data_IF_082514187586
#
_entry.id   IF_082514187586
#
_cell.length_a   1.000
_cell.length_b   1.000
_cell.length_c   1.000
_cell.angle_alpha   90.00
_cell.angle_beta   90.00
_cell.angle_gamma   90.00
#
_symmetry.space_group_name_H-M   'P 1'
#
loop_
_entity.id
_entity.type
_entity.pdbx_description
1 polymer ?
#
# COMPACT_ATOMS: atom_id res chain seq x y z
N UNK A 1 -18.92 -37.24 3.55
CA UNK A 1 -18.90 -35.42 4.27
C UNK A 1 -20.55 -35.79 4.70
N UNK A 2 -21.07 -35.37 5.82
CA UNK A 2 -22.40 -35.64 6.11
C UNK A 2 -22.83 -34.07 5.80
N UNK A 3 -24.32 -33.88 5.78
CA UNK A 3 -25.28 -33.27 5.38
C UNK A 3 -26.39 -32.57 5.96
N UNK A 4 -26.21 -31.10 6.54
CA UNK A 4 -27.95 -30.89 7.14
C UNK A 4 -28.45 -30.20 6.11
N UNK A 5 -29.80 -29.79 6.35
CA UNK A 5 -30.58 -29.46 5.53
C UNK A 5 -31.29 -27.62 6.30
N UNK A 6 -30.32 -26.92 4.80
CA UNK A 6 -31.08 -25.20 5.53
C UNK A 6 -31.69 -25.23 4.36
N UNK A 7 -32.49 -23.71 4.66
CA UNK A 7 -33.52 -22.98 3.67
C UNK A 7 -33.16 -21.80 3.72
N UNK A 8 -33.72 -21.43 2.58
CA UNK A 8 -33.55 -19.67 2.44
C UNK A 8 -35.02 -19.44 1.09
N UNK A 9 -34.84 -18.27 0.84
CA UNK A 9 -35.84 -17.77 -0.08
C UNK A 9 -36.13 -18.57 -1.13
N UNK A 10 -35.14 -19.08 -1.89
CA UNK A 10 -35.54 -19.97 -2.75
C UNK A 10 -35.37 -21.56 -2.75
N UNK A 11 -35.96 -22.08 -1.68
CA UNK A 11 -35.62 -23.28 -1.15
C UNK A 11 -34.58 -24.13 -0.55
N UNK A 12 -34.80 -25.19 -0.58
CA UNK A 12 -34.24 -26.15 0.58
C UNK A 12 -32.20 -26.29 -0.24
N UNK A 13 -31.18 -26.10 0.81
CA UNK A 13 -29.74 -26.09 0.01
C UNK A 13 -29.33 -27.63 1.55
N UNK A 14 -28.59 -28.41 0.61
CA UNK A 14 -27.45 -28.83 1.84
C UNK A 14 -26.15 -28.60 2.14
N UNK A 15 -25.72 -28.36 3.19
CA UNK A 15 -24.48 -27.84 3.45
C UNK A 15 -24.42 -28.33 4.42
N UNK A 16 -22.65 -28.47 4.69
CA UNK A 16 -21.63 -29.60 5.32
C UNK A 16 -22.04 -29.65 6.62
N UNK A 17 -22.41 -30.73 7.71
CA UNK A 17 -22.95 -30.40 9.25
C UNK A 17 -21.39 -29.53 9.72
N UNK A 18 -20.16 -29.99 9.99
CA UNK A 18 -19.58 -29.25 10.32
C UNK A 18 -19.03 -27.73 9.65
N UNK A 19 -19.79 -26.87 9.60
CA UNK A 19 -19.63 -25.49 9.09
C UNK A 19 -20.64 -24.91 9.61
N UNK A 20 -20.25 -23.36 10.27
CA UNK A 20 -21.09 -22.67 10.38
C UNK A 20 -21.60 -21.67 9.07
N UNK A 21 -21.19 -21.63 7.96
CA UNK A 21 -22.41 -20.98 6.73
C UNK A 21 -23.17 -21.55 6.81
N UNK A 22 -24.23 -21.23 6.06
CA UNK A 22 -25.41 -21.72 5.77
C UNK A 22 -25.85 -21.51 4.12
N UNK A 23 -27.54 -21.42 4.13
CA UNK A 23 -28.17 -21.56 2.46
C UNK A 23 -27.35 -20.79 1.49
N UNK A 24 -27.20 -19.42 1.89
CA UNK A 24 -26.46 -18.41 0.93
C UNK A 24 -25.06 -18.58 0.80
N UNK A 25 -24.50 -18.67 1.58
CA UNK A 25 -23.33 -19.23 1.26
C UNK A 25 -22.86 -20.41 0.10
N UNK A 26 -23.50 -21.29 1.00
CA UNK A 26 -23.50 -22.62 -0.25
C UNK A 26 -23.98 -22.61 -1.48
N UNK A 27 -24.75 -21.64 -1.77
CA UNK A 27 -25.25 -21.22 -3.05
C UNK A 27 -24.33 -20.59 -3.83
N UNK A 28 -23.36 -19.58 -3.08
CA UNK A 28 -22.56 -18.74 -3.46
C UNK A 28 -21.19 -19.14 -3.87
N UNK A 29 -21.05 -20.28 -2.84
CA UNK A 29 -20.19 -21.27 -3.55
C UNK A 29 -20.15 -22.16 -4.64
N UNK A 30 -21.37 -22.37 -4.95
CA UNK A 30 -21.56 -23.08 -6.25
C UNK A 30 -21.62 -22.32 -7.09
N UNK A 31 -22.14 -21.26 -7.26
CA UNK A 31 -22.34 -20.30 -8.72
C UNK A 31 -21.51 -19.39 -8.57
N UNK A 32 -20.45 -19.15 -8.07
CA UNK A 32 -19.09 -18.19 -7.92
C UNK A 32 -18.01 -19.02 -7.58
N UNK A 33 -17.77 -20.25 -8.38
CA UNK A 33 -16.05 -20.89 -8.46
C UNK A 33 -15.28 -19.44 -9.30
N UNK A 34 -15.24 -18.52 -9.48
CA UNK A 34 -14.35 -18.09 -10.02
C UNK A 34 -13.16 -17.75 -9.77
N UNK A 35 -12.14 -18.20 -10.24
CA UNK A 35 -10.47 -17.83 -9.94
C UNK A 35 -10.07 -17.76 -8.90
N UNK A 36 -9.32 -17.97 -8.35
CA UNK A 36 -8.65 -18.36 -7.23
C UNK A 36 -8.19 -17.95 -5.88
N UNK A 37 -8.76 -16.03 -5.89
CA UNK A 37 -8.49 -14.99 -5.18
C UNK A 37 -9.92 -15.19 -3.72
N UNK A 38 -9.80 -15.69 -2.75
CA UNK A 38 -10.56 -15.47 -1.69
C UNK A 38 -10.75 -13.96 -1.36
N UNK A 39 -11.71 -13.77 -0.65
CA UNK A 39 -12.14 -12.62 -0.01
C UNK A 39 -11.11 -12.41 1.56
N UNK A 40 -10.75 -11.22 1.72
CA UNK A 40 -9.05 -11.08 2.34
C UNK A 40 -9.74 -11.32 3.61
N UNK A 41 -9.51 -11.48 4.76
CA UNK A 41 -9.44 -11.66 6.43
C UNK A 41 -9.88 -10.65 6.94
N UNK A 42 -9.09 -9.53 6.51
CA UNK A 42 -9.52 -8.27 7.07
C UNK A 42 -10.93 -7.38 6.61
N UNK A 43 -11.44 -7.65 5.19
CA UNK A 43 -12.69 -7.54 5.14
C UNK A 43 -13.53 -7.61 6.42
N UNK A 44 -13.42 -9.28 5.96
CA UNK A 44 -14.42 -10.31 7.15
C UNK A 44 -14.02 -9.88 8.76
N UNK A 45 -12.66 -9.43 8.92
CA UNK A 45 -13.19 -9.05 10.52
C UNK A 45 -13.05 -7.74 10.49
N UNK A 46 -13.57 -7.09 9.62
CA UNK A 46 -14.39 -5.88 9.68
C UNK A 46 -15.49 -5.71 9.85
N UNK A 47 -16.39 -6.70 8.49
CA UNK A 47 -17.79 -7.34 8.83
C UNK A 47 -17.97 -7.69 10.22
N UNK A 48 -17.22 -8.96 10.82
CA UNK A 48 -17.80 -8.85 12.04
C UNK A 48 -17.83 -7.87 13.52
N UNK A 49 -16.70 -7.02 13.33
CA UNK A 49 -16.68 -5.56 13.89
C UNK A 49 -17.83 -4.85 13.92
N UNK A 50 -18.52 -4.44 13.03
CA UNK A 50 -19.37 -3.92 12.67
C UNK A 50 -20.44 -4.32 12.93
N UNK A 51 -20.95 -5.91 12.94
CA UNK A 51 -22.00 -6.94 13.42
C UNK A 51 -22.04 -6.94 14.99
N UNK A 52 -20.89 -6.85 15.71
CA UNK A 52 -20.08 -6.45 17.39
C UNK A 52 -20.82 -5.43 17.71
N UNK A 53 -20.63 -4.55 16.88
CA UNK A 53 -21.01 -2.43 17.31
C UNK A 53 -22.71 -2.59 17.26
N UNK A 54 -23.46 -3.59 16.40
CA UNK A 54 -24.85 -2.87 16.05
C UNK A 54 -25.38 -4.03 17.13
N UNK A 55 -24.68 -5.67 17.47
CA UNK A 55 -25.22 -5.81 19.06
C UNK A 55 -25.23 -5.14 20.23
N UNK A 56 -23.96 -4.32 20.03
CA UNK A 56 -23.67 -3.75 21.70
C UNK A 56 -25.08 -2.41 21.31
N UNK A 57 -25.02 -1.89 20.32
CA UNK A 57 -26.26 -0.44 20.33
C UNK A 57 -27.54 -1.01 20.24
N UNK A 58 -28.05 -2.07 19.68
CA UNK A 58 -29.37 -2.76 19.80
C UNK A 58 -29.53 -3.26 21.23
N UNK A 59 -28.48 -3.80 21.96
CA UNK A 59 -29.19 -3.99 23.32
C UNK A 59 -28.86 -2.82 24.01
N UNK A 60 -28.33 -2.11 24.39
CA UNK A 60 -28.04 -0.47 24.34
C UNK A 60 -29.47 0.40 24.27
N UNK A 61 -30.03 -0.19 23.36
CA UNK A 61 -31.45 0.72 23.09
C UNK A 61 -32.55 -0.17 23.46
N UNK A 62 -32.41 -1.03 23.46
CA UNK A 62 -33.46 -2.04 24.27
C UNK A 62 -33.74 -2.96 22.82
N UNK A 63 -33.48 -2.68 22.19
CA UNK A 63 -33.97 -3.89 20.58
C UNK A 63 -33.45 -4.70 20.68
N UNK A 64 -32.82 -5.42 21.44
CA UNK A 64 -32.29 -6.83 21.47
C UNK A 64 -32.27 -7.58 22.75
N UNK A 65 -33.17 -8.60 22.89
CA UNK A 65 -32.40 -9.54 23.84
C UNK A 65 -30.74 -9.62 24.42
N UNK A 66 -30.64 -9.61 25.58
CA UNK A 66 -28.98 -9.46 26.18
C UNK A 66 -28.11 -10.70 26.08
N UNK A 67 -29.22 -11.83 26.15
CA UNK A 67 -28.83 -13.45 26.06
C UNK A 67 -28.45 -13.49 24.35
N UNK A 68 -29.24 -13.18 23.86
CA UNK A 68 -29.09 -13.52 21.96
C UNK A 68 -27.74 -12.36 21.59
N UNK A 69 -27.79 -10.81 22.26
CA UNK A 69 -26.30 -9.83 22.27
C UNK A 69 -25.26 -10.79 22.44
N UNK A 70 -25.38 -11.20 23.55
CA UNK A 70 -24.00 -11.80 24.17
C UNK A 70 -23.57 -12.68 23.87
N UNK A 71 -24.27 -13.71 22.93
CA UNK A 71 -23.98 -14.85 21.85
C UNK A 71 -23.57 -14.11 20.61
N UNK A 72 -23.68 -13.12 20.03
CA UNK A 72 -23.79 -12.32 18.77
C UNK A 72 -21.86 -11.81 19.14
N UNK A 73 -21.81 -11.08 20.15
CA UNK A 73 -20.85 -10.37 20.28
C UNK A 73 -19.40 -11.33 20.61
N UNK A 74 -19.99 -12.90 21.48
CA UNK A 74 -18.62 -13.99 21.58
C UNK A 74 -18.54 -14.67 20.22
N UNK A 75 -19.82 -15.20 19.71
CA UNK A 75 -18.78 -15.33 17.59
C UNK A 75 -18.61 -14.49 17.24
N UNK A 76 -19.08 -13.07 16.92
CA UNK A 76 -18.16 -12.54 16.49
C UNK A 76 -16.73 -11.94 16.80
N UNK A 77 -16.52 -12.28 17.90
CA UNK A 77 -15.14 -12.00 18.58
C UNK A 77 -14.14 -13.04 18.33
N UNK A 78 -14.98 -14.53 18.03
CA UNK A 78 -14.61 -15.71 17.51
C UNK A 78 -13.70 -15.15 16.16
N UNK A 79 -14.94 -14.66 14.81
CA UNK A 79 -14.81 -14.37 13.54
C UNK A 79 -13.23 -13.37 13.64
N UNK A 80 -13.23 -12.53 15.04
CA UNK A 80 -11.95 -10.92 14.61
C UNK A 80 -11.01 -11.81 15.20
N UNK A 81 -10.86 -12.70 16.38
CA UNK A 81 -9.43 -13.30 16.41
C UNK A 81 -8.97 -13.76 15.35
N UNK A 82 -9.67 -14.76 14.14
CA UNK A 82 -9.45 -15.97 13.26
C UNK A 82 -9.58 -17.23 13.37
N UNK A 83 -10.31 -17.37 14.68
CA UNK A 83 -10.71 -18.85 14.60
C UNK A 83 -11.31 -19.49 14.31
N UNK A 84 -12.20 -18.58 13.21
CA UNK A 84 -13.14 -19.37 12.02
C UNK A 84 -12.76 -19.00 11.06
N UNK A 85 -11.45 -18.54 11.00
CA UNK A 85 -11.07 -18.32 9.48
C UNK A 85 -11.41 -19.53 8.27
N UNK A 86 -11.71 -20.65 8.39
CA UNK A 86 -11.87 -21.81 7.73
C UNK A 86 -13.50 -21.67 7.24
N UNK A 87 -14.47 -20.88 7.76
CA UNK A 87 -15.34 -20.61 7.89
C UNK A 87 -15.63 -19.78 6.55
N UNK A 88 -15.31 -19.32 5.78
CA UNK A 88 -15.70 -17.99 4.77
C UNK A 88 -14.62 -18.27 3.42
N UNK A 89 -15.62 -19.19 2.61
CA UNK A 89 -14.43 -19.92 1.56
C UNK A 89 -15.18 -19.26 0.47
N UNK A 90 -15.74 -17.77 0.16
CA UNK A 90 -16.26 -17.21 -0.57
C UNK A 90 -14.95 -16.54 -1.52
N UNK A 91 -15.11 -16.63 -2.96
CA UNK A 91 -14.26 -15.60 -3.77
C UNK A 91 -14.00 -14.55 -4.01
N UNK A 92 -13.60 -13.72 -4.36
CA UNK A 92 -13.41 -11.81 -4.50
C UNK A 92 -14.69 -12.01 -5.96
N UNK A 93 -14.52 -12.34 -6.94
CA UNK A 93 -15.67 -12.23 -7.91
C UNK A 93 -17.03 -12.73 -7.46
N UNK A 94 -17.93 -12.46 -7.34
CA UNK A 94 -18.90 -12.12 -6.36
C UNK A 94 -19.90 -11.22 -6.99
N UNK A 95 -20.79 -10.98 -6.57
CA UNK A 95 -22.12 -10.10 -6.73
C UNK A 95 -21.19 -8.93 -6.36
N UNK A 96 -21.39 -8.17 -7.22
CA UNK A 96 -20.79 -6.29 -6.84
C UNK A 96 -20.71 -5.92 -5.62
N UNK A 97 -22.07 -5.58 -5.22
CA UNK A 97 -22.46 -5.14 -4.20
C UNK A 97 -21.63 -5.90 -2.22
N UNK A 98 -21.16 -6.89 -2.42
CA UNK A 98 -20.54 -8.08 -1.98
C UNK A 98 -21.85 -8.79 -0.70
N UNK A 99 -22.99 -8.81 -1.12
CA UNK A 99 -24.13 -9.10 -0.61
C UNK A 99 -23.41 -10.64 -0.12
N UNK A 100 -22.85 -11.73 -0.84
CA UNK A 100 -22.61 -12.64 -0.61
C UNK A 100 -21.70 -12.96 0.51
N UNK A 101 -20.64 -11.77 0.70
CA UNK A 101 -19.79 -12.19 1.97
C UNK A 101 -20.46 -11.24 3.15
N UNK A 102 -21.13 -10.28 3.24
CA UNK A 102 -22.13 -9.86 4.20
C UNK A 102 -22.99 -11.02 4.91
N UNK A 103 -23.81 -11.85 3.91
CA UNK A 103 -24.75 -13.03 3.98
C UNK A 103 -23.54 -14.45 4.80
N UNK A 104 -22.76 -14.82 4.50
CA UNK A 104 -21.59 -15.40 4.92
C UNK A 104 -21.42 -15.03 6.29
N UNK A 105 -20.66 -14.07 6.76
CA UNK A 105 -20.70 -13.48 7.91
C UNK A 105 -21.95 -13.34 8.91
N UNK A 106 -22.73 -13.18 8.36
CA UNK A 106 -24.43 -13.26 9.36
C UNK A 106 -24.57 -14.77 9.55
N UNK A 107 -24.03 -15.55 8.42
CA UNK A 107 -24.82 -16.97 8.75
C UNK A 107 -23.92 -17.49 10.01
N UNK A 108 -22.47 -17.55 9.53
CA UNK A 108 -21.40 -17.57 10.70
C UNK A 108 -21.66 -17.38 11.92
N UNK A 109 -21.84 -15.88 12.29
CA UNK A 109 -21.86 -15.45 13.55
C UNK A 109 -23.30 -15.71 13.62
N UNK A 110 -24.41 -16.21 13.65
CA UNK A 110 -25.53 -16.33 13.58
C UNK A 110 -25.41 -18.24 14.02
N UNK A 111 -25.03 -19.12 13.41
CA UNK A 111 -24.86 -20.30 13.76
C UNK A 111 -24.35 -20.63 14.88
N UNK A 112 -23.08 -19.52 14.92
CA UNK A 112 -21.84 -19.94 16.23
C UNK A 112 -22.59 -19.59 17.60
N UNK A 113 -23.53 -18.35 17.27
CA UNK A 113 -24.43 -18.09 18.54
C UNK A 113 -25.73 -18.97 18.95
N UNK A 114 -25.85 -19.59 18.03
CA UNK A 114 -27.16 -20.58 18.04
C UNK A 114 -26.04 -21.44 18.92
N UNK A 115 -25.10 -22.12 18.87
CA UNK A 115 -24.43 -23.25 19.23
C UNK A 115 -24.03 -22.77 20.49
N UNK A 116 -23.37 -21.80 21.00
CA UNK A 116 -23.07 -20.76 22.05
C UNK A 116 -24.35 -20.59 22.96
N UNK A 117 -25.57 -20.83 22.43
CA UNK A 117 -27.02 -21.31 23.35
C UNK A 117 -27.61 -22.26 22.94
N UNK A 118 -27.34 -23.31 22.84
CA UNK A 118 -27.29 -24.66 22.90
C UNK A 118 -28.32 -24.87 22.42
N UNK A 119 -28.42 -24.07 20.92
CA UNK A 119 -29.20 -24.88 19.89
C UNK A 119 -28.72 -25.54 18.55
N UNK A 120 -29.73 -25.64 17.79
CA UNK A 120 -29.12 -26.70 16.57
C UNK A 120 -28.97 -25.61 15.46
N UNK A 121 -27.42 -26.49 14.68
CA UNK A 121 -27.40 -25.53 13.60
C UNK A 121 -28.36 -25.43 12.72
N UNK A 122 -28.20 -24.51 11.73
CA UNK A 122 -28.97 -24.28 10.50
C UNK A 122 -30.65 -24.22 10.91
N UNK A 123 -30.99 -23.62 12.57
CA UNK A 123 -32.19 -23.77 12.71
C UNK A 123 -33.00 -22.13 12.37
N UNK A 124 -31.80 -21.42 12.52
CA UNK A 124 -32.35 -20.11 12.34
C UNK A 124 -32.65 -19.68 14.31
N UNK A 125 -33.07 -20.49 14.90
CA UNK A 125 -33.47 -19.81 16.07
C UNK A 125 -32.32 -20.53 17.52
N UNK A 126 -32.65 -19.51 18.18
CA UNK A 126 -32.85 -18.76 18.49
C UNK A 126 -32.72 -17.84 18.45
N UNK A 127 -30.93 -17.74 17.23
CA UNK A 127 -30.38 -15.97 16.44
C UNK A 127 -30.58 -16.38 14.84
N UNK A 128 -31.48 -15.29 14.34
CA UNK A 128 -31.50 -14.99 13.38
C UNK A 128 -30.84 -14.50 12.14
N UNK A 129 -29.88 -14.60 11.12
CA UNK A 129 -28.87 -13.74 10.67
C UNK A 129 -28.79 -12.88 9.82
N UNK A 130 -30.22 -12.71 9.86
CA UNK A 130 -31.25 -11.24 9.13
C UNK A 130 -31.76 -10.53 10.20
N UNK A 131 -32.75 -10.70 11.18
CA UNK A 131 -33.20 -10.31 12.03
C UNK A 131 -32.31 -10.22 13.16
N UNK A 132 -31.25 -10.84 13.66
CA UNK A 132 -30.12 -10.32 14.76
C UNK A 132 -28.66 -9.58 14.47
N UNK A 133 -28.69 -10.16 13.42
CA UNK A 133 -27.02 -10.35 13.07
C UNK A 133 -26.98 -8.90 12.28
N UNK A 134 -27.87 -9.22 11.08
CA UNK A 134 -27.91 -7.74 10.42
C UNK A 134 -28.95 -7.31 10.78
N UNK A 135 -29.50 -6.42 11.99
CA UNK A 135 -30.62 -5.70 12.54
C UNK A 135 -30.35 -4.69 12.24
N UNK A 136 -31.16 -3.82 11.38
CA UNK A 136 -30.63 -2.04 11.01
C UNK A 136 -29.81 -2.08 10.25
N UNK A 137 -29.11 -2.76 9.18
CA UNK A 137 -28.09 -2.75 8.39
C UNK A 137 -28.65 -3.62 6.81
N UNK A 138 -27.80 -2.76 5.90
CA UNK A 138 -27.75 -3.65 4.49
C UNK A 138 -26.21 -4.03 4.14
N UNK A 139 -26.42 -4.07 3.44
CA UNK A 139 -24.85 -5.10 2.84
C UNK A 139 -24.47 -3.29 1.96
N UNK A 140 -25.15 -2.60 1.61
CA UNK A 140 -25.15 -1.76 0.88
C UNK A 140 -24.61 -0.73 1.45
N UNK A 141 -24.69 -0.32 2.90
CA UNK A 141 -23.83 0.89 4.07
C UNK A 141 -22.89 -0.59 4.74
N UNK A 142 -22.96 -1.63 4.80
CA UNK A 142 -22.01 -2.48 5.40
C UNK A 142 -20.45 -2.65 5.29
N UNK A 143 -20.70 -2.98 3.80
CA UNK A 143 -19.34 -3.82 3.17
C UNK A 143 -19.00 -2.29 2.53
N UNK A 144 -19.05 -1.35 1.91
CA UNK A 144 -18.26 -0.07 2.36
C UNK A 144 -18.11 0.19 3.60
N UNK A 145 -18.59 0.28 4.54
CA UNK A 145 -17.76 0.49 5.71
C UNK A 145 -16.99 -0.24 6.13
N UNK A 146 -16.87 -1.59 5.94
CA UNK A 146 -16.04 -2.73 6.05
C UNK A 146 -14.56 -2.17 5.30
N UNK A 147 -15.27 -1.72 3.85
CA UNK A 147 -13.84 -1.45 2.78
C UNK A 147 -13.32 -0.22 3.45
N UNK A 148 -13.61 1.01 3.67
CA UNK A 148 -12.74 1.84 4.55
C UNK A 148 -11.90 1.23 5.85
N UNK A 149 -13.04 0.49 6.77
CA UNK A 149 -12.38 -0.09 8.11
C UNK A 149 -10.95 -0.64 7.62
N UNK A 150 -10.90 -1.75 6.33
CA UNK A 150 -10.30 -2.50 6.49
C UNK A 150 -8.76 -2.04 5.73
N UNK A 151 -8.84 -0.75 5.13
CA UNK A 151 -8.06 -0.05 4.33
C UNK A 151 -7.32 1.14 5.49
N UNK A 152 -8.27 1.58 6.43
CA UNK A 152 -7.80 2.03 8.12
C UNK A 152 -6.78 1.69 8.52
N UNK A 153 -7.61 0.14 8.76
CA UNK A 153 -6.52 -0.63 9.48
C UNK A 153 -5.37 -0.99 9.17
N UNK A 154 -5.22 -1.63 7.42
CA UNK A 154 -3.88 -1.71 7.44
C UNK A 154 -3.14 -0.58 6.92
N UNK A 155 -3.59 0.30 6.42
CA UNK A 155 -2.91 1.50 6.12
C UNK A 155 -1.84 2.16 7.77
N UNK A 156 -2.87 1.81 8.57
CA UNK A 156 -2.37 2.58 10.08
C UNK A 156 -1.59 1.91 11.00
N UNK A 157 -2.11 0.51 10.49
CA UNK A 157 -1.25 -0.62 11.38
C UNK A 157 0.60 -1.49 10.58
N UNK A 158 0.29 -1.14 9.12
CA UNK A 158 1.11 -1.51 8.73
C UNK A 158 1.86 -0.74 7.49
N UNK A 159 1.13 -0.06 6.25
CA UNK A 159 1.40 0.49 5.34
C UNK A 159 2.75 1.35 5.84
N UNK A 160 1.84 2.50 6.80
CA UNK A 160 2.70 3.88 6.86
C UNK A 160 4.06 3.72 8.38
N UNK A 161 3.94 2.68 8.94
CA UNK A 161 5.12 2.46 10.00
C UNK A 161 6.38 1.72 8.58
N UNK A 162 5.96 0.94 8.03
CA UNK A 162 7.46 0.38 6.95
C UNK A 162 7.64 1.64 6.17
N UNK A 163 6.78 2.22 5.48
CA UNK A 163 7.08 3.90 4.84
C UNK A 163 8.18 4.24 5.37
N UNK A 164 7.80 4.46 6.73
CA UNK A 164 8.56 5.36 7.70
C UNK A 164 10.02 4.58 7.66
N UNK A 165 9.74 3.26 8.04
CA UNK A 165 10.70 2.90 8.17
C UNK A 165 11.88 2.84 7.35
N UNK A 166 11.26 2.81 5.78
CA UNK A 166 12.44 2.97 4.48
C UNK A 166 12.66 4.35 4.29
N UNK A 167 11.44 5.24 4.67
CA UNK A 167 12.15 6.45 4.81
C UNK A 167 13.28 7.24 5.97
N UNK A 168 13.45 6.26 7.30
CA UNK A 168 14.15 6.43 8.33
C UNK A 168 15.66 6.20 7.96
N UNK A 169 15.70 5.17 7.09
CA UNK A 169 16.71 4.19 6.44
C UNK A 169 17.68 5.21 5.36
N UNK A 170 17.17 5.88 4.34
CA UNK A 170 17.09 6.66 3.50
C UNK A 170 17.96 8.09 3.96
N UNK A 171 17.29 8.43 5.29
CA UNK A 171 17.82 9.95 5.80
C UNK A 171 19.15 9.54 6.80
N UNK A 172 19.36 8.26 7.21
CA UNK A 172 20.56 7.83 8.01
C UNK A 172 21.54 7.61 6.83
N UNK A 173 21.20 7.66 5.51
CA UNK A 173 22.24 7.29 4.37
C UNK A 173 22.56 8.43 3.40
N UNK A 174 21.72 10.00 3.70
CA UNK A 174 21.64 11.26 3.63
C UNK A 174 23.03 11.77 4.49
N UNK A 175 23.14 11.56 5.69
CA UNK A 175 23.50 11.75 6.70
C UNK A 175 25.12 11.34 6.34
N UNK A 176 24.89 9.79 6.32
CA UNK A 176 26.13 8.95 6.16
C UNK A 176 27.38 9.22 4.88
N UNK A 177 26.57 9.57 3.72
CA UNK A 177 26.73 9.79 2.26
C UNK A 177 27.38 11.65 2.64
N UNK A 178 26.84 12.05 3.06
CA UNK A 178 27.23 13.87 2.96
C UNK A 178 28.14 14.64 2.67
N UNK A 179 29.42 13.42 2.73
CA UNK A 179 31.03 13.78 2.37
C UNK A 179 31.43 13.37 1.57
N UNK A 180 30.49 12.39 0.63
CA UNK A 180 31.44 11.81 -0.61
C UNK A 180 30.51 12.46 -2.06
N UNK A 181 31.70 12.88 -2.65
CA UNK A 181 31.76 14.04 -3.79
C UNK A 181 31.45 13.04 -4.89
N UNK A 182 30.61 12.86 -5.77
CA UNK A 182 30.81 12.12 -7.13
C UNK A 182 30.01 13.26 -8.52
N UNK A 183 30.25 12.51 -9.31
CA UNK A 183 29.77 13.30 -10.66
C UNK A 183 27.86 12.70 -10.56
N UNK A 184 27.74 14.04 -10.84
CA UNK A 184 25.96 14.37 -10.80
C UNK A 184 25.72 13.54 -12.36
N UNK A 185 24.35 13.01 -12.77
CA UNK A 185 24.02 13.12 -14.36
C UNK A 185 22.68 13.38 -14.61
N UNK A 186 22.61 13.32 -15.62
CA UNK A 186 21.36 14.38 -16.15
C UNK A 186 21.44 13.60 -17.69
N UNK A 187 20.03 12.87 -18.04
CA UNK A 187 20.46 12.23 -19.13
C UNK A 187 20.96 10.87 -19.44
N UNK A 188 21.21 10.48 -18.24
CA UNK A 188 22.31 9.63 -17.65
C UNK A 188 23.77 9.93 -18.31
N UNK A 189 24.23 10.53 -19.07
CA UNK A 189 25.17 11.20 -19.20
C UNK A 189 25.93 12.95 -18.21
N UNK A 190 27.25 12.35 -17.90
CA UNK A 190 27.98 13.31 -16.93
C UNK A 190 27.39 14.64 -16.48
N UNK A 191 27.33 15.18 -15.42
CA UNK A 191 27.01 16.29 -15.39
C UNK A 191 28.15 17.30 -14.03
N UNK A 192 27.02 17.99 -13.38
CA UNK A 192 28.53 18.84 -12.20
C UNK A 192 28.27 18.15 -11.28
N UNK A 193 29.41 17.68 -10.29
CA UNK A 193 29.60 17.25 -9.27
C UNK A 193 28.38 17.39 -7.94
N UNK A 194 28.27 16.67 -7.29
CA UNK A 194 26.95 16.45 -5.99
C UNK A 194 27.42 15.22 -5.20
N UNK A 195 27.10 15.66 -3.80
CA UNK A 195 27.88 14.77 -3.29
C UNK A 195 26.51 13.16 -3.32
N UNK A 196 27.09 12.04 -2.50
CA UNK A 196 25.89 11.08 -3.07
C UNK A 196 25.09 11.43 -1.73
N UNK A 197 25.01 12.46 -0.78
CA UNK A 197 24.28 12.66 0.07
C UNK A 197 23.22 13.66 -0.16
N UNK A 198 23.79 14.22 -0.93
CA UNK A 198 22.18 14.84 -1.48
C UNK A 198 21.67 14.57 -2.81
N UNK A 199 21.84 13.46 -3.14
CA UNK A 199 21.47 12.25 -3.93
C UNK A 199 20.45 12.06 -3.51
N UNK A 200 20.80 10.89 -1.49
CA UNK A 200 19.84 10.51 -1.28
C UNK A 200 18.63 11.22 -0.32
N UNK A 201 19.01 12.67 -0.37
CA UNK A 201 18.00 13.33 0.33
C UNK A 201 16.96 13.79 -0.83
N UNK A 202 17.31 13.74 -1.72
CA UNK A 202 16.60 13.93 -2.73
C UNK A 202 15.23 12.66 -2.58
N UNK A 203 16.07 11.12 -2.56
CA UNK A 203 14.73 10.37 -2.24
C UNK A 203 14.09 9.82 -1.16
N UNK A 204 14.68 10.36 0.07
CA UNK A 204 14.19 10.80 1.90
C UNK A 204 13.34 11.43 1.17
N UNK A 205 13.43 12.87 0.88
CA UNK A 205 12.01 13.90 0.45
C UNK A 205 11.20 13.47 -0.28
N UNK A 206 11.17 12.95 -0.88
CA UNK A 206 10.12 12.21 -2.04
C UNK A 206 8.97 11.14 -1.28
N UNK A 207 9.88 10.36 -0.63
CA UNK A 207 9.26 9.33 0.27
C UNK A 207 8.14 10.12 1.14
N UNK A 208 9.01 11.02 2.07
CA UNK A 208 8.23 11.79 3.02
C UNK A 208 6.94 12.19 2.36
N UNK A 209 7.07 13.26 1.58
CA UNK A 209 6.36 13.40 0.77
C UNK A 209 5.22 12.43 0.11
N UNK A 210 4.87 11.15 0.18
CA UNK A 210 4.25 10.53 -0.44
C UNK A 210 3.59 9.70 0.82
N UNK A 211 4.50 9.50 2.19
CA UNK A 211 4.01 9.35 3.39
C UNK A 211 2.98 10.79 3.66
N UNK A 212 2.80 11.72 3.45
CA UNK A 212 1.91 12.94 4.25
C UNK A 212 0.45 12.81 3.16
N UNK A 213 1.03 12.39 2.16
CA UNK A 213 -0.03 12.60 1.16
C UNK A 213 -0.80 11.01 1.49
N UNK A 214 -0.58 9.92 1.73
CA UNK A 214 -1.00 8.84 1.93
C UNK A 214 -1.80 9.03 3.66
N UNK A 215 -1.40 9.80 4.46
CA UNK A 215 -1.69 10.31 5.68
C UNK A 215 -2.83 11.19 5.46
N UNK A 216 -3.30 12.18 4.34
CA UNK A 216 -3.84 12.92 4.35
C UNK A 216 -5.01 12.12 3.44
N UNK A 217 -5.40 11.72 2.76
CA UNK A 217 -6.17 10.79 1.89
C UNK A 217 -6.92 9.92 3.22
N UNK A 218 -6.16 9.15 3.94
CA UNK A 218 -6.75 8.72 5.12
C UNK A 218 -7.57 9.07 5.63
N UNK A 219 -8.06 10.69 5.78
CA UNK A 219 -8.62 11.58 6.60
C UNK A 219 -10.55 11.36 5.84
N UNK A 220 -10.44 10.81 4.87
CA UNK A 220 -11.53 10.54 4.02
C UNK A 220 -12.10 9.12 4.52
N UNK A 221 -11.47 8.20 4.61
CA UNK A 221 -11.47 7.03 4.45
C UNK A 221 -11.85 6.55 6.10
N UNK A 222 -11.95 7.48 6.90
CA UNK A 222 -12.52 7.44 8.16
C UNK A 222 -14.08 7.93 7.83
N UNK A 223 -14.61 8.13 7.36
CA UNK A 223 -15.96 8.47 6.88
C UNK A 223 -16.76 6.83 6.63
N UNK A 224 -17.39 6.93 7.89
CA UNK A 224 -18.12 5.50 7.56
C UNK A 224 -19.70 5.19 6.77
N UNK A 225 -20.05 4.87 6.03
CA UNK A 225 -21.49 4.63 5.17
C UNK A 225 -22.59 4.11 6.36
N UNK A 226 -21.99 3.43 7.35
CA UNK A 226 -23.44 2.70 8.10
C UNK A 226 -23.85 3.50 8.89
N UNK A 227 -25.30 2.94 9.03
CA UNK A 227 -26.32 3.40 9.18
C UNK A 227 -27.07 4.58 7.77
N UNK A 228 -27.12 4.06 6.63
CA UNK A 228 -27.35 4.46 5.81
C UNK A 228 -28.43 3.54 4.83
N UNK A 229 -28.56 2.23 5.19
CA UNK A 229 -28.83 0.96 5.12
C UNK A 229 -29.17 0.85 3.68
N UNK A 230 -30.13 0.81 2.76
CA UNK A 230 -30.37 -0.04 1.23
C UNK A 230 -30.07 1.24 0.38
N UNK A 231 -30.39 2.74 0.61
CA UNK A 231 -29.88 3.71 -0.78
C UNK A 231 -29.57 4.78 0.15
N UNK A 232 -29.40 4.99 1.67
CA UNK A 232 -28.63 6.08 1.96
C UNK A 232 -29.84 7.16 3.08
N UNK A 233 -31.11 6.55 3.14
CA UNK A 233 -32.04 7.51 3.70
C UNK A 233 -32.00 6.96 5.47
N UNK A 234 -31.40 5.23 6.01
CA UNK A 234 -31.57 4.85 6.77
C UNK A 234 -32.32 4.04 6.89
N UNK A 235 -33.75 3.85 6.49
CA UNK A 235 -34.76 3.03 6.10
C UNK A 235 -34.56 1.85 7.37
N UNK A 236 -35.92 1.63 8.22
CA UNK A 236 -35.97 0.59 9.54
C UNK A 236 -34.73 0.70 10.77
N UNK A 237 -34.05 2.17 10.69
CA UNK A 237 -33.16 2.20 11.94
C UNK A 237 -33.96 3.17 13.03
N UNK A 238 -33.56 3.31 13.65
CA UNK A 238 -33.49 4.27 14.92
C UNK A 238 -32.98 5.76 14.67
N UNK A 239 -33.52 6.86 15.06
CA UNK A 239 -32.96 7.77 14.76
C UNK A 239 -31.52 7.88 15.88
N UNK A 240 -30.02 8.56 15.34
CA UNK A 240 -28.82 8.62 15.53
C UNK A 240 -28.36 6.89 15.47
N UNK A 241 -29.00 5.88 15.44
CA UNK A 241 -28.21 4.65 15.30
C UNK A 241 -26.76 4.72 14.59
N UNK A 242 -26.51 5.58 13.59
CA UNK A 242 -25.45 5.95 12.43
C UNK A 242 -24.29 6.09 13.13
N UNK A 243 -24.73 7.29 14.03
CA UNK A 243 -23.49 8.15 15.52
C UNK A 243 -23.32 6.96 16.35
N UNK A 244 -23.70 6.26 17.36
CA UNK A 244 -24.08 5.10 18.10
C UNK A 244 -23.01 4.12 17.80
N UNK A 245 -23.22 3.61 16.62
CA UNK A 245 -22.58 1.98 15.72
C UNK A 245 -21.12 2.64 15.55
N UNK A 246 -21.19 4.07 14.85
CA UNK A 246 -19.66 4.42 14.30
C UNK A 246 -18.72 4.56 15.62
N UNK A 247 -19.78 5.10 16.94
CA UNK A 247 -18.56 5.22 18.66
C UNK A 247 -18.13 3.91 18.87
N UNK A 248 -19.15 2.76 18.92
CA UNK A 248 -18.25 2.05 18.97
C UNK A 248 -17.31 1.18 17.96
N UNK A 249 -17.41 1.32 17.02
CA UNK A 249 -16.47 1.21 16.46
C UNK A 249 -15.00 1.28 16.19
N UNK A 250 -15.11 3.21 16.58
CA UNK A 250 -14.35 4.15 17.25
C UNK A 250 -13.70 3.26 18.19
N UNK A 251 -14.84 2.98 19.41
CA UNK A 251 -13.50 2.11 20.49
C UNK A 251 -13.06 0.89 20.27
N UNK A 252 -13.62 0.08 19.47
CA UNK A 252 -12.95 -1.56 18.98
C UNK A 252 -11.86 -1.26 18.11
N UNK A 253 -11.79 -0.16 17.26
CA UNK A 253 -10.64 -0.45 16.55
C UNK A 253 -9.38 0.54 17.07
N UNK A 254 -10.12 1.64 17.97
CA UNK A 254 -8.90 2.50 18.37
C UNK A 254 -8.82 3.53 16.83
N UNK A 255 -9.23 3.62 15.97
CA UNK A 255 -9.31 4.26 15.00
C UNK A 255 -10.44 5.96 14.38
N UNK A 256 -9.89 6.93 14.47
CA UNK A 256 -10.90 7.91 14.76
C UNK A 256 -11.93 7.99 13.52
N UNK A 257 -12.65 6.79 13.30
CA UNK A 257 -13.85 6.83 12.29
C UNK A 257 -14.70 7.84 12.53
N UNK A 258 -15.84 8.17 11.95
CA UNK A 258 -16.42 9.40 12.09
C UNK A 258 -17.91 8.84 10.84
N UNK A 259 -18.81 8.87 11.68
CA UNK A 259 -20.16 8.88 10.51
C UNK A 259 -19.91 10.35 9.08
N UNK A 260 -20.26 9.44 7.98
CA UNK A 260 -20.70 10.37 6.58
C UNK A 260 -21.42 11.44 6.83
N UNK A 261 -21.51 12.69 6.60
CA UNK A 261 -22.31 13.97 6.13
C UNK A 261 -23.46 13.01 5.42
N UNK A 262 -23.03 12.73 4.11
CA UNK A 262 -23.85 12.19 3.20
C UNK A 262 -23.97 10.77 3.12
N UNK A 263 -24.72 10.08 3.30
CA UNK A 263 -25.25 8.47 3.37
C UNK A 263 -25.45 8.08 1.83
N UNK A 264 -26.00 8.89 0.63
CA UNK A 264 -26.35 8.74 -0.80
C UNK A 264 -25.12 8.56 -1.16
N UNK A 265 -23.91 9.62 -1.43
CA UNK A 265 -22.73 9.26 -1.85
C UNK A 265 -21.72 8.32 -1.30
N UNK A 266 -21.87 8.01 -0.47
CA UNK A 266 -21.33 6.67 0.23
C UNK A 266 -21.28 5.62 0.08
N UNK A 267 -23.02 5.30 -0.51
CA UNK A 267 -23.02 3.73 -0.59
C UNK A 267 -22.93 4.06 -2.71
N UNK A 268 -23.26 4.88 -3.34
CA UNK A 268 -22.82 4.94 -4.60
C UNK A 268 -22.30 4.97 -4.90
N UNK A 269 -20.88 5.78 -4.41
CA UNK A 269 -19.79 6.23 -4.60
C UNK A 269 -18.80 5.77 -4.07
N UNK A 270 -17.10 5.68 -4.78
CA UNK A 270 -16.10 5.22 -3.94
C UNK A 270 -14.51 6.12 -4.04
N UNK A 271 -14.73 7.63 -4.03
CA UNK A 271 -14.36 8.43 -4.53
C UNK A 271 -12.87 8.60 -3.47
N UNK A 272 -13.28 8.22 -2.22
CA UNK A 272 -11.91 8.03 -1.02
C UNK A 272 -11.29 7.23 -1.62
N UNK A 273 -11.95 5.92 -2.12
CA UNK A 273 -10.54 5.13 -2.02
C UNK A 273 -9.80 4.91 -3.09
N UNK A 274 -10.99 5.62 -4.50
CA UNK A 274 -9.94 6.28 -5.25
C UNK A 274 -9.03 7.17 -5.49
N UNK A 275 -9.08 8.09 -4.87
CA UNK A 275 -8.37 9.22 -4.20
C UNK A 275 -6.99 8.54 -3.58
N UNK A 276 -7.37 7.56 -2.51
CA UNK A 276 -6.28 7.08 -1.72
C UNK A 276 -5.49 5.90 -2.32
N UNK A 277 -5.92 5.47 -3.40
CA UNK A 277 -5.69 4.52 -4.48
C UNK A 277 -4.46 5.58 -5.43
N UNK A 278 -4.64 6.20 -5.60
CA UNK A 278 -4.38 7.75 -6.26
C UNK A 278 -2.68 7.79 -5.57
N UNK A 279 -2.72 8.09 -4.31
CA UNK A 279 -1.67 8.45 -3.83
C UNK A 279 -0.77 7.06 -3.35
N UNK A 280 -1.05 5.76 -3.65
CA UNK A 280 -0.68 4.69 -3.79
C UNK A 280 0.08 4.74 -4.73
N UNK A 281 -0.28 4.99 -5.89
CA UNK A 281 0.25 5.05 -7.15
C UNK A 281 1.24 6.14 -7.52
N UNK A 282 0.83 6.95 -6.98
CA UNK A 282 1.96 8.31 -6.77
C UNK A 282 3.48 7.76 -6.10
N UNK A 283 3.33 6.87 -5.06
CA UNK A 283 4.37 6.05 -3.86
C UNK A 283 4.89 5.12 -4.69
N UNK A 284 4.16 4.53 -5.73
CA UNK A 284 5.24 3.50 -6.67
C UNK A 284 5.74 4.09 -7.41
N UNK A 285 5.17 5.11 -8.06
CA UNK A 285 6.07 6.15 -9.32
C UNK A 285 7.37 6.31 -8.24
N UNK A 286 7.28 7.00 -7.37
CA UNK A 286 8.64 7.52 -6.34
C UNK A 286 9.51 6.71 -6.43
N UNK A 287 9.08 5.18 -5.59
CA UNK A 287 9.46 3.64 -4.98
C UNK A 287 10.38 3.05 -6.66
N UNK A 288 9.80 3.44 -7.55
CA UNK A 288 10.03 3.12 -8.60
C UNK A 288 11.78 4.00 -9.01
N UNK A 289 11.63 5.00 -9.03
CA UNK A 289 12.30 5.81 -9.34
C UNK A 289 13.68 5.55 -8.48
N UNK A 290 13.61 5.49 -6.70
CA UNK A 290 14.68 5.26 -6.05
C UNK A 290 14.76 3.84 -6.27
N UNK A 291 14.29 2.88 -6.59
CA UNK A 291 14.69 1.50 -6.95
C UNK A 291 15.59 1.13 -7.79
N UNK A 292 15.42 2.34 -9.00
CA UNK A 292 16.00 2.16 -10.22
C UNK A 292 17.18 2.89 -10.43
N UNK A 293 17.18 4.09 -9.72
CA UNK A 293 18.83 4.94 -9.70
C UNK A 293 19.90 4.24 -8.44
N UNK A 294 19.58 3.34 -7.27
CA UNK A 294 20.38 2.65 -7.01
C UNK A 294 20.78 1.27 -7.45
N UNK A 295 19.34 0.62 -8.31
CA UNK A 295 20.45 -0.22 -9.18
C UNK A 295 21.03 -0.02 -10.18
N UNK A 296 20.88 1.10 -10.82
CA UNK A 296 22.22 1.59 -11.71
C UNK A 296 23.25 2.11 -10.94
N UNK A 297 23.20 2.85 -10.13
CA UNK A 297 24.79 3.03 -9.15
C UNK A 297 25.57 1.78 -8.79
N UNK A 298 24.61 0.90 -8.45
CA UNK A 298 25.25 -0.58 -8.04
C UNK A 298 25.66 -1.88 -9.22
N UNK A 299 25.58 -1.01 -10.24
CA UNK A 299 25.90 -1.80 -11.63
C UNK A 299 27.09 -2.27 -12.04
N UNK A 300 27.80 -3.33 -12.83
CA UNK A 300 28.62 -3.85 -12.41
C UNK A 300 28.78 -4.57 -11.89
N UNK A 301 30.24 -5.37 -10.81
CA UNK A 301 30.81 -4.09 -10.43
C UNK A 301 32.05 -3.18 -11.22
N UNK A 302 32.23 -3.99 -12.18
CA UNK A 302 33.71 -3.20 -13.26
C UNK A 302 32.96 -3.15 -14.48
N UNK A 303 32.24 -3.64 -15.29
CA UNK A 303 31.72 -2.91 -16.58
C UNK A 303 30.37 -2.14 -16.21
N UNK A 304 30.17 -1.66 -15.19
CA UNK A 304 28.76 -0.53 -14.85
C UNK A 304 29.52 0.60 -14.22
N UNK A 305 28.43 1.05 -13.00
CA UNK A 305 28.91 2.54 -12.43
C UNK A 305 29.66 2.23 -11.51
N UNK A 306 28.75 1.06 -10.67
CA UNK A 306 30.14 0.64 -9.21
C UNK A 306 30.40 1.51 -7.99
N UNK A 307 29.66 2.47 -8.33
CA UNK A 307 28.97 3.62 -7.29
C UNK A 307 29.28 3.23 -5.85
N UNK A 308 27.95 2.25 -6.02
CA UNK A 308 27.54 1.51 -4.63
C UNK A 308 27.42 0.39 -4.76
N UNK A 309 27.98 -0.25 -3.52
CA UNK A 309 28.09 -1.67 -3.17
C UNK A 309 26.83 -2.18 -2.63
N UNK A 310 26.02 -3.19 -3.46
CA UNK A 310 25.15 -3.87 -2.93
C UNK A 310 25.07 -4.94 -1.68
N UNK A 311 24.22 -5.32 -0.70
CA UNK A 311 24.14 -6.02 0.25
C UNK A 311 24.17 -7.76 -0.71
N UNK A 312 24.45 -8.47 -0.08
CA UNK A 312 24.92 -9.63 -0.72
C UNK A 312 23.58 -10.85 -0.19
N UNK A 313 22.80 -10.97 -0.29
CA UNK A 313 21.37 -11.72 0.43
C UNK A 313 20.75 -13.03 0.00
N UNK A 314 21.34 -13.12 -1.15
CA UNK A 314 21.37 -14.59 -1.82
C UNK A 314 22.45 -15.03 -2.96
N UNK A 315 22.79 -16.12 -3.09
CA UNK A 315 23.46 -16.44 -4.23
C UNK A 315 22.68 -15.86 -5.91
N UNK A 316 23.73 -14.68 -6.58
CA UNK A 316 22.90 -14.23 -7.84
C UNK A 316 22.58 -15.22 -9.12
N UNK A 317 23.25 -16.15 -9.35
CA UNK A 317 23.19 -16.80 -10.67
C UNK A 317 23.77 -18.59 -10.13
N UNK A 318 23.27 -19.53 -10.60
CA UNK A 318 23.61 -20.99 -11.19
C UNK A 318 24.91 -20.91 -11.56
N UNK A 319 25.46 -20.23 -12.21
CA UNK A 319 26.32 -20.82 -13.34
C UNK A 319 27.51 -19.58 -13.25
N UNK A 320 27.20 -18.03 -12.66
CA UNK A 320 28.41 -17.37 -12.83
C UNK A 320 28.91 -17.33 -11.59
N UNK A 321 29.22 -17.58 -10.73
CA UNK A 321 30.03 -17.78 -9.24
C UNK A 321 30.12 -16.62 -8.88
N UNK A 322 29.67 -16.17 -7.80
CA UNK A 322 29.76 -14.62 -6.79
C UNK A 322 29.25 -13.35 -7.64
N UNK A 323 28.61 -13.45 -8.63
CA UNK A 323 27.32 -12.60 -9.18
C UNK A 323 26.58 -12.48 -7.77
N UNK A 324 26.23 -10.84 -7.85
CA UNK A 324 25.32 -10.07 -6.56
C UNK A 324 24.42 -9.75 -7.98
N UNK A 325 23.41 -10.16 -7.60
CA UNK A 325 22.34 -9.47 -8.45
C UNK A 325 21.35 -7.81 -7.23
N UNK A 326 20.93 -7.06 -8.33
CA UNK A 326 19.91 -6.21 -7.15
C UNK A 326 18.85 -6.63 -6.82
N UNK A 327 18.67 -7.83 -6.33
CA UNK A 327 17.37 -8.47 -6.12
C UNK A 327 15.76 -7.63 -5.40
N UNK A 328 16.23 -7.03 -4.15
CA UNK A 328 15.63 -6.23 -3.82
C UNK A 328 15.22 -4.58 -4.30
N UNK A 329 15.99 -4.04 -5.13
CA UNK A 329 16.09 -3.40 -6.13
C UNK A 329 14.39 -4.01 -7.25
N UNK A 330 15.05 -5.32 -7.78
CA UNK A 330 13.59 -5.84 -8.87
C UNK A 330 12.29 -5.71 -8.25
N UNK A 331 12.51 -6.67 -7.05
CA UNK A 331 11.33 -6.68 -6.02
C UNK A 331 10.22 -5.49 -5.96
N UNK A 332 11.04 -4.58 -5.48
CA UNK A 332 10.57 -3.10 -5.50
C UNK A 332 9.52 -2.72 -6.85
N UNK A 333 10.95 -2.69 -7.79
CA UNK A 333 9.68 -2.26 -9.30
C UNK A 333 8.69 -3.44 -9.31
N UNK A 334 8.49 -4.43 -9.53
CA UNK A 334 7.84 -5.65 -10.04
C UNK A 334 6.74 -5.02 -9.33
N UNK A 335 6.36 -4.52 -7.60
CA UNK A 335 5.28 -4.11 -7.05
C UNK A 335 4.74 -3.22 -7.49
N UNK A 336 5.78 -2.36 -7.42
CA UNK A 336 5.35 -0.78 -7.88
C UNK A 336 4.62 -1.12 -9.59
N UNK A 337 4.79 -1.89 -10.65
CA UNK A 337 4.30 -1.98 -11.69
C UNK A 337 2.50 -3.00 -11.20
N UNK A 338 3.06 -3.83 -10.38
CA UNK A 338 1.84 -4.07 -9.77
C UNK A 338 0.45 -3.25 -9.05
N UNK A 339 1.04 -2.26 -8.09
CA UNK A 339 0.67 -1.25 -7.83
C UNK A 339 -0.35 -0.37 -8.63
N UNK A 340 0.61 0.15 -9.72
CA UNK A 340 -0.08 0.94 -10.75
C UNK A 340 -1.50 0.31 -11.39
N UNK A 341 -0.81 -1.00 -11.68
CA UNK A 341 -2.10 -1.51 -12.27
C UNK A 341 -3.21 -2.26 -11.51
N UNK A 342 -3.49 -1.83 -10.17
CA UNK A 342 -4.58 -2.56 -9.31
C UNK A 342 -4.94 -0.75 -8.92
N UNK A 343 -4.10 0.46 -9.29
CA UNK A 343 -4.87 1.97 -9.62
C UNK A 343 -5.35 1.94 -10.82
N UNK A 344 -5.46 1.61 -11.90
CA UNK A 344 -6.05 1.51 -13.47
C UNK A 344 -7.35 0.90 -12.89
N UNK A 345 -7.45 -0.42 -12.42
CA UNK A 345 -8.48 -1.06 -12.31
C UNK A 345 -9.46 -0.41 -11.20
N UNK A 346 -8.95 -0.06 -10.39
CA UNK A 346 -9.70 0.67 -9.13
C UNK A 346 -10.28 1.97 -9.83
N UNK A 347 -9.67 2.94 -10.33
CA UNK A 347 -10.53 3.65 -11.21
C UNK A 347 -11.23 3.58 -12.18
N UNK A 348 -11.26 2.67 -12.70
CA UNK A 348 -12.37 2.16 -13.76
C UNK A 348 -13.27 1.42 -12.87
N UNK A 349 -13.62 1.15 -12.02
CA UNK A 349 -14.20 -0.02 -11.40
C UNK A 349 -15.26 1.32 -10.57
N UNK A 350 -14.47 2.63 -9.61
CA UNK A 350 -14.83 3.81 -9.31
C UNK A 350 -15.29 4.71 -10.15
N UNK A 351 -15.19 4.66 -11.45
CA UNK A 351 -16.11 5.15 -12.50
C UNK A 351 -17.80 4.67 -12.56
N UNK A 352 -17.33 3.54 -12.53
CA UNK A 352 -18.59 2.90 -12.74
C UNK A 352 -19.86 2.76 -11.36
N UNK A 353 -20.99 2.81 -11.32
CA UNK A 353 -21.72 3.60 -10.61
C UNK A 353 -23.50 3.67 -10.95
N UNK A 354 -24.67 3.14 -10.86
CA UNK A 354 -25.73 3.65 -11.11
C UNK A 354 -26.64 3.86 -10.09
N UNK A 355 -27.09 5.39 -10.24
CA UNK A 355 -27.68 5.61 -9.35
C UNK A 355 -27.39 5.81 -7.91
N UNK A 356 -27.67 4.70 -6.77
CA UNK A 356 -27.47 4.79 -5.16
C UNK A 356 -26.56 3.68 -4.95
N UNK A 357 -26.29 2.76 -6.07
CA UNK A 357 -25.25 1.42 -5.89
C UNK A 357 -24.01 2.10 -6.76
N UNK A 358 -22.61 1.67 -6.51
CA UNK A 358 -21.55 1.28 -7.25
C UNK A 358 -21.44 -0.55 -6.75
N UNK A 359 -21.50 -1.45 -7.81
CA UNK A 359 -21.21 -2.90 -7.96
C UNK A 359 -20.24 -3.48 -8.10
N UNK A 360 -18.86 -2.34 -8.36
CA UNK A 360 -17.38 -3.22 -7.96
C UNK A 360 -16.88 -3.08 -6.83
N UNK A 361 -18.00 -3.45 -5.48
CA UNK A 361 -16.73 -2.87 -4.59
C UNK A 361 -15.78 -4.42 -3.97
N UNK A 362 -16.23 -5.72 -4.26
CA UNK A 362 -15.54 -6.69 -4.20
C UNK A 362 -13.86 -6.38 -5.37
N UNK A 363 -13.84 -6.04 -6.32
CA UNK A 363 -12.63 -5.68 -6.80
C UNK A 363 -12.24 -4.77 -6.50
N UNK A 364 -12.52 -3.61 -6.19
CA UNK A 364 -12.29 -2.28 -5.62
C UNK A 364 -11.31 -2.68 -4.38
N UNK A 365 -11.78 -3.60 -3.38
CA UNK A 365 -11.63 -3.40 -2.33
C UNK A 365 -10.58 -4.71 -2.07
N UNK A 366 -10.29 -5.45 -3.20
CA UNK A 366 -9.23 -7.19 -3.16
C UNK A 366 -8.26 -6.08 -3.94
N UNK A 367 -8.13 -4.86 -4.56
CA UNK A 367 -7.33 -4.94 -5.15
C UNK A 367 -6.83 -3.32 -4.30
N UNK A 368 -7.08 -2.40 -3.51
CA UNK A 368 -5.96 -1.83 -2.86
C UNK A 368 -5.93 -2.62 -1.84
N UNK A 369 -6.12 -3.54 -1.22
CA UNK A 369 -5.88 -4.38 -0.21
C UNK A 369 -4.30 -5.16 -0.78
N UNK A 370 -4.53 -5.36 -1.69
CA UNK A 370 -3.15 -6.09 -2.17
C UNK A 370 -2.08 -5.24 -2.53
N UNK A 371 -2.10 -3.49 -3.07
CA UNK A 371 -1.80 -2.96 -2.84
C UNK A 371 -0.76 -2.16 -1.76
N UNK A 372 -1.91 -2.18 -0.63
CA UNK A 372 -1.38 -1.58 0.84
C UNK A 372 -0.42 -2.78 1.11
N UNK A 373 -0.77 -4.08 0.83
CA UNK A 373 -0.11 -5.55 1.68
C UNK A 373 1.59 -5.48 0.49
N UNK A 374 1.58 -5.50 -0.92
CA UNK A 374 2.98 -5.51 -1.24
C UNK A 374 3.82 -4.34 -1.11
N UNK A 375 3.07 -2.89 -0.86
CA UNK A 375 3.72 -1.63 -1.23
C UNK A 375 4.50 -1.68 0.54
N UNK A 376 3.98 -2.07 1.77
CA UNK A 376 3.93 -2.71 3.08
C UNK A 376 5.04 -3.25 3.15
N UNK A 377 5.10 -4.44 2.80
CA UNK A 377 6.03 -5.67 3.23
C UNK A 377 6.97 -5.46 2.29
N UNK A 378 7.25 -5.19 0.52
CA UNK A 378 8.50 -4.58 0.15
C UNK A 378 9.20 -3.45 0.51
N UNK A 379 8.50 -2.16 1.03
CA UNK A 379 9.61 -0.97 1.50
C UNK A 379 10.10 -1.87 3.06
N UNK A 380 9.33 -2.78 3.98
CA UNK A 380 10.22 -3.28 4.94
C UNK A 380 11.45 -4.28 4.37
N UNK A 381 11.27 -4.98 3.28
CA UNK A 381 11.99 -5.94 2.51
C UNK A 381 13.49 -4.96 2.33
N UNK A 382 12.87 -3.85 1.42
CA UNK A 382 13.96 -3.05 0.88
C UNK A 382 15.14 -2.03 1.57
N UNK A 383 13.91 -1.96 2.79
CA UNK A 383 15.00 -1.07 4.25
C UNK A 383 16.06 -1.88 4.73
N UNK A 384 15.57 -3.44 5.21
CA UNK A 384 16.23 -3.73 5.85
C UNK A 384 17.48 -4.59 5.41
N UNK A 385 17.47 -4.89 4.21
CA UNK A 385 18.23 -5.86 2.71
C UNK A 385 18.62 -5.36 1.89
N UNK A 386 18.20 -3.75 1.69
CA UNK A 386 18.89 -2.92 0.64
C UNK A 386 19.85 -2.13 1.38
N UNK A 387 18.71 -0.82 1.66
CA UNK A 387 19.00 0.45 1.96
C UNK A 387 19.95 0.45 3.09
N UNK A 388 19.46 -0.32 4.13
CA UNK A 388 20.50 -0.40 5.85
C UNK A 388 21.91 -0.79 5.50
N UNK A 389 22.13 -2.03 4.39
CA UNK A 389 23.04 -2.21 4.30
C UNK A 389 24.47 -1.53 3.49
N UNK A 390 23.60 -0.58 2.42
CA UNK A 390 24.41 -0.30 1.49
C UNK A 390 25.62 1.13 1.64
N UNK A 391 26.38 0.30 0.75
CA UNK A 391 27.89 0.80 0.96
C UNK A 391 28.46 2.19 -0.16
N UNK A 392 29.24 2.71 -0.27
CA UNK A 392 29.93 3.60 -1.42
C UNK A 392 30.64 3.04 -1.45
N UNK A 393 31.25 2.96 -2.72
CA UNK A 393 32.60 2.44 -3.12
C UNK A 393 33.50 3.99 -3.62
N UNK A 394 33.94 4.25 -2.07
CA UNK A 394 34.55 5.65 -2.50
C UNK A 394 35.72 5.62 -3.60
N UNK A 395 36.63 4.18 -3.67
CA UNK A 395 37.47 4.20 -5.01
C UNK A 395 36.87 4.39 -6.35
N UNK A 396 35.69 3.93 -6.87
CA UNK A 396 35.24 3.96 -8.22
C UNK A 396 34.70 5.45 -8.57
N UNK A 397 33.54 6.00 -7.14
CA UNK A 397 33.62 6.92 -7.48
C UNK A 397 34.63 8.35 -7.54
N UNK A 398 35.72 8.34 -7.07
CA UNK A 398 36.66 9.04 -6.79
C UNK A 398 37.18 9.15 -8.93
N UNK A 399 37.61 7.90 -9.19
CA UNK A 399 38.33 7.58 -10.37
C UNK A 399 36.66 8.38 -11.41
N UNK A 400 35.62 7.76 -10.98
CA UNK A 400 34.69 8.22 -12.53
C UNK A 400 34.51 10.28 -12.01
N UNK A 401 34.43 10.62 -10.66
CA UNK A 401 34.81 12.22 -10.91
C UNK A 401 35.93 12.89 -11.01
N UNK A 402 37.44 12.10 -10.57
CA UNK A 402 38.35 12.75 -11.18
C UNK A 402 38.58 12.30 -12.70
N UNK A 403 37.54 11.75 -13.79
CA UNK A 403 37.90 11.77 -15.02
C UNK A 403 36.66 12.91 -15.75
N UNK A 404 35.94 13.06 -14.72
CA UNK A 404 34.73 13.92 -15.94
C UNK A 404 35.06 14.94 -16.07
N UNK A 405 34.85 15.30 -17.89
CA UNK A 405 35.20 16.87 -18.43
C UNK A 405 34.38 17.80 -18.10
N UNK A 406 33.17 17.28 -17.03
CA UNK A 406 32.38 18.29 -16.78
C UNK A 406 32.73 19.33 -15.40
N UNK A 407 33.68 18.78 -14.62
CA UNK A 407 34.68 19.80 -13.98
C UNK A 407 34.83 20.82 -14.31
N UNK A 408 35.12 20.85 -16.13
CA UNK A 408 35.38 22.90 -16.75
C UNK A 408 34.25 23.41 -16.43
N UNK A 409 33.38 23.11 -16.25
CA UNK A 409 32.00 24.34 -15.50
C UNK A 409 32.57 25.02 -14.50
N UNK A 410 33.35 24.67 -13.81
CA UNK A 410 34.39 26.19 -12.74
C UNK A 410 35.42 26.65 -13.65
N UNK A 411 35.31 26.49 -14.61
CA UNK A 411 36.14 27.39 -15.43
C UNK A 411 35.26 28.24 -15.89
N UNK A 412 34.40 28.41 -16.57
CA UNK A 412 33.54 29.08 -17.45
C UNK A 412 33.69 30.64 -16.79
N UNK A 413 33.53 31.21 -15.25
CA UNK A 413 33.45 31.92 -14.96
C UNK A 413 34.68 33.00 -15.12
N UNK A 414 36.27 32.39 -15.34
CA UNK A 414 37.47 32.60 -15.64
C UNK A 414 37.47 33.02 -17.02
N UNK A 415 37.41 31.60 -17.66
CA UNK A 415 37.84 31.94 -19.37
C UNK A 415 36.64 31.82 -20.44
N UNK A 416 35.48 32.05 -19.88
CA UNK A 416 34.41 31.85 -20.71
C UNK A 416 33.95 30.75 -21.66
N UNK A 417 32.48 30.46 -21.72
CA UNK A 417 31.65 29.34 -22.26
C UNK A 417 32.53 28.73 -23.11
N UNK A 418 32.98 29.29 -24.71
CA UNK A 418 33.36 28.93 -25.52
C UNK A 418 35.08 28.26 -25.64
N UNK A 419 36.04 28.87 -24.87
CA UNK A 419 37.09 28.12 -24.10
C UNK A 419 36.65 27.04 -23.24
N UNK A 420 35.72 26.94 -22.56
CA UNK A 420 35.40 25.68 -21.54
C UNK A 420 35.17 24.51 -22.44
N UNK A 421 34.23 25.00 -23.41
CA UNK A 421 33.35 24.01 -24.40
C UNK A 421 34.77 23.00 -25.05
N UNK A 422 35.77 23.98 -25.37
CA UNK A 422 36.80 23.51 -26.67
C UNK A 422 37.39 23.25 -25.96
N UNK A 423 38.01 23.07 -24.17
CA UNK A 423 38.86 22.26 -23.79
C UNK A 423 38.48 21.21 -23.59
N UNK A 424 36.93 21.17 -23.29
CA UNK A 424 36.69 19.63 -22.90
C UNK A 424 36.35 18.87 -24.14
N UNK A 425 36.20 19.25 -25.04
CA UNK A 425 36.28 18.17 -26.83
C UNK A 425 37.05 18.25 -26.86
N UNK A 426 38.48 18.96 -26.82
CA UNK A 426 40.06 18.54 -27.12
C UNK A 426 40.19 17.02 -26.23
N UNK A 427 40.06 17.42 -24.50
CA UNK A 427 40.39 16.34 -24.11
C UNK A 427 39.63 14.86 -24.15
N UNK A 428 38.38 14.94 -24.55
CA UNK A 428 37.66 14.25 -24.71
C UNK A 428 38.31 13.57 -26.33
N UNK A 429 38.60 14.05 -27.22
CA UNK A 429 38.76 13.64 -28.25
C UNK A 429 40.57 12.77 -28.18
N UNK A 430 41.56 13.47 -27.53
CA UNK A 430 42.71 13.32 -27.02
C UNK A 430 42.70 11.86 -26.14
N UNK A 431 41.64 11.58 -25.36
CA UNK A 431 41.54 10.72 -24.48
C UNK A 431 42.69 11.19 -23.39
N UNK A 432 42.80 12.79 -23.00
CA UNK A 432 43.42 13.43 -22.03
C UNK A 432 42.69 13.70 -20.80
N UNK A 433 43.67 14.00 -20.15
CA UNK A 433 42.48 14.75 -18.96
C UNK A 433 42.40 16.17 -19.18
N UNK A 434 41.38 16.23 -18.48
CA UNK A 434 40.61 17.79 -18.31
C UNK A 434 41.80 19.30 -18.51
N UNK A 435 42.75 18.60 -17.12
CA UNK A 435 43.45 19.59 -16.70
C UNK A 435 44.77 19.67 -17.89
N UNK A 436 45.18 18.26 -18.14
CA UNK A 436 46.14 18.46 -19.08
C UNK A 436 45.66 19.66 -20.82
N UNK A 437 44.41 19.46 -20.94
CA UNK A 437 44.10 20.23 -22.13
C UNK A 437 43.96 21.64 -21.90
N UNK A 438 43.42 21.96 -20.51
CA UNK A 438 43.39 23.42 -19.70
C UNK A 438 44.47 24.40 -20.08
N UNK A 439 45.44 23.19 -19.34
CA UNK A 439 46.93 23.99 -19.10
C UNK A 439 47.43 23.94 -20.41
N UNK A 440 47.44 23.24 -21.43
CA UNK A 440 47.95 23.16 -22.90
C UNK A 440 47.37 24.32 -23.24
N UNK A 441 46.03 24.85 -23.15
CA UNK A 441 45.30 25.77 -23.52
C UNK A 441 46.51 27.12 -23.29
N UNK A 442 46.77 27.10 -22.69
CA UNK A 442 47.36 29.30 -22.02
C UNK A 442 46.50 29.72 -21.40
N UNK A 443 45.57 29.26 -21.63
CA UNK A 443 43.78 30.07 -20.90
C UNK A 443 44.58 30.29 -19.42
N UNK A 444 44.64 29.14 -18.62
CA UNK A 444 44.70 28.95 -17.18
C UNK A 444 46.27 28.32 -16.89
N UNK A 445 47.08 28.72 -15.66
CA UNK A 445 48.10 27.99 -15.21
C UNK A 445 47.78 26.31 -14.24
N UNK A 446 48.23 25.76 -13.86
CA UNK A 446 48.10 24.68 -12.95
C UNK A 446 47.72 25.39 -11.65
N UNK A 447 48.22 26.23 -11.17
CA UNK A 447 47.82 26.72 -10.03
C UNK A 447 46.60 27.49 -9.48
N UNK A 448 45.78 27.94 -10.53
CA UNK A 448 44.83 28.41 -10.93
C UNK A 448 43.52 27.73 -11.54
N UNK A 449 44.54 26.54 -12.40
CA UNK A 449 43.25 24.86 -12.03
C UNK A 449 42.88 24.75 -10.82
N UNK A 450 44.00 24.08 -10.43
CA UNK A 450 43.75 23.68 -8.81
C UNK A 450 42.93 24.04 -7.60
N UNK A 451 42.81 25.93 -7.81
CA UNK A 451 42.37 26.22 -6.92
C UNK A 451 40.67 26.87 -7.32
N UNK A 452 40.66 26.88 -8.94
CA UNK A 452 39.58 26.98 -9.37
C UNK A 452 38.69 25.92 -9.39
N UNK A 453 38.92 24.30 -9.52
CA UNK A 453 38.29 23.08 -10.24
C UNK A 453 38.42 21.93 -8.95
N UNK A 454 37.72 22.79 -8.00
CA UNK A 454 37.14 22.25 -6.76
C UNK A 454 36.37 21.78 -6.78
N UNK A 455 36.32 20.40 -6.45
CA UNK A 455 34.36 19.98 -6.51
C UNK A 455 33.71 19.67 -5.46
N UNK A 456 34.60 20.17 -4.16
CA UNK A 456 33.59 20.53 -2.87
C UNK A 456 33.26 21.54 -2.93
N UNK A 457 33.33 22.97 -3.89
CA UNK A 457 33.11 24.14 -4.05
C UNK A 457 31.93 23.97 -4.78
N UNK A 458 31.67 23.05 -5.88
CA UNK A 458 30.67 23.20 -7.10
C UNK A 458 28.93 22.28 -6.32
N UNK A 459 29.11 21.81 -5.45
CA UNK A 459 27.78 20.80 -4.34
C UNK A 459 27.15 22.36 -3.80
N UNK A 460 27.22 23.47 -4.33
CA UNK A 460 26.84 24.64 -3.11
C UNK A 460 26.85 25.76 -3.90
N UNK A 461 25.97 26.56 -4.08
CA UNK A 461 25.75 27.85 -4.05
C UNK A 461 27.51 28.77 -3.77
N UNK A 462 28.04 29.06 -4.75
CA UNK A 462 29.12 30.75 -4.12
C UNK A 462 29.07 31.27 -3.23
#
# INVERSE_FOLDING_TARGET
MKFRKEFDSLGMVLVPVDKYWGASTQRSNKHFDIGDFLVRPIVIKSIAMIKKAAAIVHTKSGDMDKKISTAIIKAANEVISGKLNDQFPLKVWQTGSGTQTNMNVNEVIANRAIEILGGKLGSKKPVHPNDHVNKSQSTNDVFPTAMHMAIAIRAKGKLIPFLKLLNSELEKKTKQFSKIIKIGRTHLQDATPISLGQEFSGYHSQLSKCIKRIEFALEEIYFLAQGGTAVGTGLNTKKGFDKKIVAELKKITKLPFKTTPNKFAALASHDAIVNFSGTMNTTAVCLMKIANDIRFLGSGPRAGYGELILPENEPGSSIMPGKINPTQCEAVTMVCVKVIGNHNGITMAGSHGHFELNVFKPLIIHNILQSIHIMADSSKSFANYCIKGLKADKKRIRELLDNSLMLVTALTPKIGYDNAAKIAKKAHKNGTSLKEEAIKSGLISKKEYNKIVDPKKMIKPS
#
